data_IF_893753199198
#
_entry.id   IF_893753199198
#
_cell.length_a   1.000
_cell.length_b   1.000
_cell.length_c   1.000
_cell.angle_alpha   90.00
_cell.angle_beta   90.00
_cell.angle_gamma   90.00
#
_symmetry.space_group_name_H-M   'P 1'
#
loop_
_entity.id
_entity.type
_entity.pdbx_description
1 polymer ?
#
# COMPACT_ATOMS: atom_id res chain seq x y z
N UNK A 1 14.11 -66.41 19.56
CA UNK A 1 12.96 -66.18 19.72
C UNK A 1 11.52 -66.72 19.50
N UNK A 2 11.06 -66.99 20.81
CA UNK A 2 9.92 -67.65 21.18
C UNK A 2 8.57 -67.31 20.14
N UNK A 3 8.20 -68.94 20.12
CA UNK A 3 7.03 -69.20 19.25
C UNK A 3 5.94 -67.84 19.45
N UNK A 4 5.79 -67.07 20.59
CA UNK A 4 4.84 -66.37 21.35
C UNK A 4 4.98 -64.98 20.52
N UNK A 5 6.20 -64.77 20.18
CA UNK A 5 6.69 -63.30 19.18
C UNK A 5 6.59 -63.33 17.79
N UNK A 6 6.42 -65.02 17.30
CA UNK A 6 6.39 -65.20 15.98
C UNK A 6 4.81 -64.81 15.37
N UNK A 7 3.99 -65.50 16.87
CA UNK A 7 2.67 -65.30 16.67
C UNK A 7 2.18 -63.90 16.78
N UNK A 8 2.76 -63.14 17.74
CA UNK A 8 2.12 -61.38 17.57
C UNK A 8 2.39 -60.51 16.78
N UNK A 9 4.12 -61.01 16.28
CA UNK A 9 4.41 -60.23 15.03
C UNK A 9 3.41 -60.80 13.60
N UNK A 10 2.92 -62.03 13.74
CA UNK A 10 2.04 -62.10 12.10
C UNK A 10 0.50 -61.65 12.85
N UNK A 11 0.15 -61.53 13.84
CA UNK A 11 -0.89 -60.64 14.41
C UNK A 11 -1.22 -59.61 14.37
N UNK A 12 -0.02 -58.55 13.99
CA UNK A 12 0.18 -57.36 13.79
C UNK A 12 0.08 -56.89 12.65
N UNK A 13 0.60 -57.58 11.79
CA UNK A 13 0.67 -57.64 10.43
C UNK A 13 -0.63 -58.20 9.37
N UNK A 14 -1.77 -59.11 10.31
CA UNK A 14 -2.62 -59.38 9.75
C UNK A 14 -3.86 -58.02 10.08
N UNK A 15 -3.55 -57.54 11.30
CA UNK A 15 -4.11 -56.58 11.65
C UNK A 15 -4.35 -55.09 10.97
N UNK A 16 -2.54 -54.87 10.50
CA UNK A 16 -2.45 -53.58 9.86
C UNK A 16 -2.65 -53.99 8.22
N UNK A 17 -2.41 -55.23 7.99
CA UNK A 17 -3.25 -55.60 6.66
C UNK A 17 -4.99 -55.05 6.28
N UNK A 18 -5.46 -55.82 7.44
CA UNK A 18 -6.87 -55.66 7.44
C UNK A 18 -7.32 -54.19 7.94
N UNK A 19 -6.34 -53.85 8.20
CA UNK A 19 -6.78 -52.18 8.09
C UNK A 19 -6.66 -51.07 7.29
N UNK A 20 -5.51 -51.92 6.32
CA UNK A 20 -5.81 -50.97 4.91
C UNK A 20 -6.82 -51.73 3.57
N UNK A 21 -7.33 -52.99 4.11
CA UNK A 21 -8.13 -53.09 2.92
C UNK A 21 -9.58 -52.76 3.86
N UNK A 22 -10.06 -52.60 4.44
CA UNK A 22 -11.35 -52.35 5.28
C UNK A 22 -11.22 -50.97 5.99
N UNK A 23 -10.43 -50.31 6.11
CA UNK A 23 -10.39 -48.91 6.54
C UNK A 23 -11.72 -48.09 5.69
N UNK A 24 -12.96 -48.71 5.52
CA UNK A 24 -14.34 -47.87 5.40
C UNK A 24 -14.11 -46.64 6.60
N UNK A 25 -13.40 -45.62 6.61
CA UNK A 25 -13.70 -44.49 6.78
C UNK A 25 -14.79 -43.71 5.47
N UNK A 26 -15.88 -42.94 6.05
CA UNK A 26 -16.37 -42.38 5.21
C UNK A 26 -16.04 -41.85 4.07
N UNK A 27 -16.43 -41.48 2.95
CA UNK A 27 -15.51 -41.41 1.55
C UNK A 27 -15.39 -39.99 1.95
N UNK A 28 -13.87 -39.77 1.63
CA UNK A 28 -13.35 -38.17 1.85
C UNK A 28 -14.35 -37.22 1.12
N UNK A 29 -14.56 -36.41 1.81
CA UNK A 29 -15.00 -35.29 1.49
C UNK A 29 -14.96 -34.63 0.11
N UNK A 30 -15.99 -35.58 -0.71
CA UNK A 30 -15.55 -34.52 -1.89
C UNK A 30 -16.00 -33.39 -1.95
N UNK A 31 -14.84 -32.09 -1.41
CA UNK A 31 -14.84 -30.79 -1.77
C UNK A 31 -15.42 -30.83 -3.05
N UNK A 32 -16.88 -30.50 -3.05
CA UNK A 32 -17.83 -29.90 -4.67
C UNK A 32 -16.75 -28.81 -4.75
N UNK A 33 -15.74 -28.94 -5.94
CA UNK A 33 -15.17 -27.84 -6.64
C UNK A 33 -16.22 -27.01 -6.69
N UNK A 34 -15.97 -25.80 -6.16
CA UNK A 34 -17.17 -24.66 -5.87
C UNK A 34 -17.22 -24.37 -7.97
N UNK A 35 -18.44 -24.67 -8.43
CA UNK A 35 -18.34 -24.47 -9.70
C UNK A 35 -17.83 -23.70 -10.36
N UNK A 36 -17.12 -23.74 -11.62
CA UNK A 36 -15.85 -22.66 -11.31
C UNK A 36 -16.82 -21.24 -11.96
N UNK A 37 -16.95 -20.42 -11.04
CA UNK A 37 -16.89 -19.22 -11.30
C UNK A 37 -17.05 -19.03 -13.07
N UNK A 38 -18.08 -18.88 -13.81
CA UNK A 38 -17.89 -18.49 -15.21
C UNK A 38 -16.59 -17.47 -15.32
N UNK A 39 -16.12 -17.66 -16.16
CA UNK A 39 -14.87 -16.95 -16.66
C UNK A 39 -15.03 -15.73 -16.69
N UNK A 40 -14.72 -15.16 -15.64
CA UNK A 40 -15.27 -13.65 -15.83
C UNK A 40 -15.08 -12.88 -17.44
N UNK A 41 -15.67 -12.45 -18.02
CA UNK A 41 -15.62 -11.33 -19.07
C UNK A 41 -14.62 -10.99 -19.00
N UNK A 42 -13.95 -11.20 -19.90
CA UNK A 42 -12.31 -10.45 -20.03
C UNK A 42 -12.25 -9.01 -19.94
N UNK A 43 -11.96 -8.44 -19.50
CA UNK A 43 -11.90 -6.99 -19.17
C UNK A 43 -11.91 -6.16 -20.29
N UNK A 44 -12.31 -5.32 -20.95
CA UNK A 44 -12.35 -5.07 -21.91
C UNK A 44 -10.63 -4.11 -22.06
N UNK A 45 -9.85 -4.41 -22.86
CA UNK A 45 -8.40 -3.93 -23.47
C UNK A 45 -8.60 -2.39 -23.06
N UNK A 46 -7.30 -2.19 -22.09
CA UNK A 46 -7.49 -0.74 -22.16
C UNK A 46 -6.84 0.13 -23.37
N UNK A 47 -7.33 1.53 -23.33
CA UNK A 47 -7.28 2.13 -24.72
C UNK A 47 -6.06 3.55 -24.13
N UNK A 48 -5.80 3.75 -25.37
CA UNK A 48 -4.66 5.16 -25.44
C UNK A 48 -5.65 6.29 -24.98
N UNK A 49 -4.76 6.87 -24.02
CA UNK A 49 -5.90 8.26 -23.72
C UNK A 49 -5.61 9.36 -24.09
N UNK A 50 -5.54 9.90 -25.57
CA UNK A 50 -5.21 11.33 -25.94
C UNK A 50 -5.98 12.61 -25.69
N UNK A 51 -6.72 12.39 -25.00
CA UNK A 51 -7.72 14.06 -24.42
C UNK A 51 -8.68 13.52 -23.23
N UNK A 52 -9.12 14.02 -22.92
CA UNK A 52 -10.41 13.45 -21.45
C UNK A 52 -10.24 12.53 -21.23
N UNK A 53 -10.34 12.29 -20.18
CA UNK A 53 -11.05 10.92 -19.61
C UNK A 53 -12.48 10.90 -19.67
N UNK A 54 -12.88 9.74 -20.57
CA UNK A 54 -15.19 10.04 -20.70
C UNK A 54 -15.52 9.35 -19.47
N UNK A 55 -14.94 9.30 -18.49
CA UNK A 55 -15.53 9.13 -17.17
C UNK A 55 -14.49 9.20 -15.78
N UNK A 56 -15.00 9.29 -14.58
CA UNK A 56 -13.91 9.73 -13.86
C UNK A 56 -13.29 8.58 -13.37
N UNK A 57 -11.66 9.12 -13.19
CA UNK A 57 -11.16 7.81 -13.29
C UNK A 57 -10.70 7.63 -11.98
N UNK A 58 -11.20 6.05 -10.89
CA UNK A 58 -10.74 5.74 -9.88
C UNK A 58 -9.85 5.08 -9.45
N UNK A 59 -9.14 3.93 -9.87
CA UNK A 59 -7.91 3.75 -10.10
C UNK A 59 -6.83 3.86 -11.20
N UNK A 60 -5.66 3.74 -10.48
CA UNK A 60 -4.45 2.63 -11.83
C UNK A 60 -4.02 1.63 -10.83
N UNK A 61 -3.42 1.22 -12.06
CA UNK A 61 -2.44 -0.84 -11.75
C UNK A 61 -1.42 -0.57 -12.79
N UNK A 62 -0.54 -1.14 -12.32
CA UNK A 62 -0.17 -1.88 -13.39
C UNK A 62 0.28 -3.31 -13.79
N UNK A 63 -0.06 -3.21 -15.27
CA UNK A 63 -1.04 -4.51 -16.11
C UNK A 63 0.35 -5.40 -16.12
N UNK A 64 0.16 -6.54 -15.17
CA UNK A 64 0.22 -7.77 -15.74
C UNK A 64 -0.36 -8.78 -16.97
N UNK A 65 0.68 -7.91 -17.98
CA UNK A 65 -0.30 -8.96 -19.38
C UNK A 65 0.92 -9.12 -19.78
N UNK A 66 0.99 -10.28 -20.39
CA UNK A 66 2.42 -11.51 -21.08
C UNK A 66 2.47 -10.70 -22.41
N UNK A 67 1.79 -10.21 -23.30
CA UNK A 67 1.22 -9.90 -24.74
C UNK A 67 2.03 -8.90 -25.16
N UNK A 68 2.65 -8.08 -24.26
CA UNK A 68 3.78 -6.88 -24.90
C UNK A 68 3.14 -5.46 -25.65
N UNK A 69 1.39 -5.74 -25.52
CA UNK A 69 1.15 -4.72 -26.23
C UNK A 69 0.97 -3.43 -25.33
N UNK A 70 1.04 -2.30 -26.27
CA UNK A 70 1.57 -0.82 -25.21
C UNK A 70 0.83 -0.04 -24.68
N UNK A 71 -0.49 -0.52 -24.15
CA UNK A 71 -1.34 -0.64 -23.11
C UNK A 71 -0.72 -1.66 -22.08
N UNK A 72 0.46 -2.75 -22.32
CA UNK A 72 0.61 -3.21 -20.81
C UNK A 72 2.36 -2.56 -20.22
N UNK A 73 2.85 -1.78 -21.35
CA UNK A 73 3.96 -1.15 -20.20
C UNK A 73 3.47 -0.14 -19.79
N UNK A 74 2.35 0.11 -19.56
CA UNK A 74 1.92 1.73 -18.60
C UNK A 74 1.07 1.30 -17.42
N UNK A 75 1.15 2.77 -16.65
CA UNK A 75 -0.23 2.42 -16.25
C UNK A 75 -1.48 2.45 -16.61
N UNK A 76 -2.73 1.26 -16.09
CA UNK A 76 -3.96 1.11 -16.19
C UNK A 76 -5.22 2.28 -15.83
N UNK A 77 -5.61 2.88 -15.84
CA UNK A 77 -6.49 3.86 -15.76
C UNK A 77 -7.95 3.19 -15.57
N UNK A 78 -8.49 3.00 -14.36
CA UNK A 78 -9.62 2.49 -14.41
C UNK A 78 -11.06 3.39 -13.84
N UNK A 79 -12.20 3.49 -14.48
CA UNK A 79 -13.14 4.14 -13.85
C UNK A 79 -13.90 3.74 -13.06
N UNK A 80 -15.24 4.40 -12.82
CA UNK A 80 -15.99 3.63 -11.72
C UNK A 80 -16.87 2.40 -12.20
N UNK A 81 -16.86 2.67 -13.76
CA UNK A 81 -17.53 1.80 -14.43
C UNK A 81 -17.10 0.65 -14.88
N UNK A 82 -15.71 0.55 -14.70
CA UNK A 82 -14.63 -0.38 -15.24
C UNK A 82 -14.24 -0.35 -16.83
N UNK A 83 -14.42 1.12 -17.05
CA UNK A 83 -13.66 1.29 -18.32
C UNK A 83 -12.08 1.40 -17.96
N UNK A 84 -11.40 1.25 -18.83
CA UNK A 84 -9.83 1.16 -18.88
C UNK A 84 -9.31 2.09 -20.34
N UNK A 85 -8.14 2.80 -19.45
CA UNK A 85 -7.00 3.64 -20.20
C UNK A 85 -5.69 3.61 -20.28
N UNK A 86 -4.91 3.84 -20.87
CA UNK A 86 -3.32 4.21 -20.44
C UNK A 86 -2.89 5.51 -20.99
N UNK A 87 -1.81 6.43 -20.52
CA UNK A 87 -1.33 7.50 -21.04
C UNK A 87 -0.12 7.48 -21.38
N UNK A 88 0.39 8.21 -22.39
CA UNK A 88 1.73 7.78 -22.74
C UNK A 88 3.08 8.41 -21.65
N UNK A 89 4.12 7.97 -21.35
CA UNK A 89 4.89 8.54 -20.12
C UNK A 89 4.57 7.70 -19.11
N UNK A 90 3.47 7.15 -18.79
CA UNK A 90 3.17 6.19 -17.86
C UNK A 90 3.73 5.20 -17.68
N UNK A 91 4.92 5.09 -17.72
CA UNK A 91 5.32 3.38 -17.68
C UNK A 91 5.34 2.49 -16.28
N UNK A 92 5.20 1.26 -16.96
CA UNK A 92 4.81 0.18 -15.51
C UNK A 92 5.72 0.24 -14.58
N UNK A 93 6.92 0.76 -14.83
CA UNK A 93 8.09 0.87 -13.87
C UNK A 93 8.31 2.71 -13.51
N UNK A 94 7.81 3.21 -14.01
CA UNK A 94 7.99 4.43 -13.62
C UNK A 94 7.37 5.37 -12.80
N UNK A 95 7.74 6.59 -12.02
CA UNK A 95 6.90 6.63 -10.95
C UNK A 95 5.45 7.29 -11.54
N UNK A 96 4.69 7.11 -10.76
CA UNK A 96 2.87 7.94 -11.37
C UNK A 96 2.26 8.10 -9.58
N UNK A 97 1.69 9.12 -9.98
CA UNK A 97 0.86 9.64 -8.91
C UNK A 97 -0.79 10.01 -9.97
N UNK A 98 -1.91 10.03 -8.93
CA UNK A 98 -3.08 10.30 -9.28
C UNK A 98 -3.84 10.72 -7.93
N UNK A 99 -4.16 11.84 -8.47
CA UNK A 99 -5.00 12.71 -7.34
C UNK A 99 -6.22 11.47 -6.83
N UNK A 100 -6.54 12.65 -5.28
CA UNK A 100 -8.20 11.85 -4.30
C UNK A 100 -9.29 11.71 -5.40
N UNK A 101 -9.18 12.55 -5.44
CA UNK A 101 -10.62 13.10 -7.05
C UNK A 101 -10.45 12.37 -8.13
N UNK A 102 -9.40 11.64 -8.96
CA UNK A 102 -9.25 10.71 -9.88
C UNK A 102 -9.22 11.95 -11.00
N UNK A 103 -8.87 13.33 -10.78
CA UNK A 103 -9.19 14.83 -12.10
C UNK A 103 -7.75 14.58 -12.59
N UNK A 104 -6.73 14.29 -11.78
CA UNK A 104 -5.12 14.51 -11.89
C UNK A 104 -4.25 13.39 -11.88
N UNK A 105 -3.48 13.28 -13.23
CA UNK A 105 -2.20 12.10 -13.01
C UNK A 105 -0.85 13.12 -13.11
N UNK A 106 -0.13 12.52 -12.58
CA UNK A 106 1.85 12.88 -12.34
C UNK A 106 2.67 11.52 -13.04
N UNK A 107 3.25 12.10 -14.22
CA UNK A 107 4.38 10.71 -14.55
C UNK A 107 5.04 11.43 -15.38
N UNK A 108 6.09 10.87 -15.55
CA UNK A 108 7.25 11.38 -16.13
C UNK A 108 6.61 11.43 -18.34
N UNK A 109 7.07 12.25 -18.39
CA UNK A 109 7.37 12.88 -20.18
C UNK A 109 8.62 13.24 -20.64
N UNK A 110 8.65 12.47 -21.35
CA UNK A 110 10.60 12.68 -21.17
C UNK A 110 11.43 12.78 -19.96
N UNK A 111 12.37 13.88 -19.88
CA UNK A 111 13.17 14.00 -19.01
C UNK A 111 12.38 15.20 -17.90
N UNK A 112 11.23 14.94 -17.66
CA UNK A 112 10.28 15.70 -16.54
C UNK A 112 8.94 15.18 -16.66
N UNK A 113 8.48 15.41 -15.32
CA UNK A 113 7.46 15.19 -14.68
C UNK A 113 6.25 15.98 -15.65
N UNK A 114 5.58 15.54 -15.79
CA UNK A 114 4.03 16.22 -16.24
C UNK A 114 2.82 16.00 -15.41
N UNK A 115 1.78 17.29 -15.40
CA UNK A 115 0.70 16.37 -14.49
C UNK A 115 -0.24 16.91 -15.75
N UNK A 116 -1.11 15.49 -15.88
CA UNK A 116 -1.94 16.10 -16.87
C UNK A 116 -3.71 16.01 -16.12
N UNK A 117 -4.15 16.83 -16.43
CA UNK A 117 -5.46 16.91 -16.24
C UNK A 117 -6.65 16.23 -16.78
N UNK A 118 -6.79 14.91 -16.52
CA UNK A 118 -7.80 13.81 -16.78
C UNK A 118 -9.62 14.62 -17.19
N UNK A 119 -9.94 15.59 -16.85
CA UNK A 119 -11.09 16.12 -17.20
C UNK A 119 -10.32 16.91 -18.44
N UNK A 120 -9.82 17.74 -18.41
CA UNK A 120 -9.28 18.33 -19.51
C UNK A 120 -8.82 17.93 -21.00
N UNK A 121 -7.60 16.83 -20.39
CA UNK A 121 -6.94 16.58 -21.29
C UNK A 121 -5.41 17.45 -21.41
N UNK A 122 -5.57 18.42 -20.77
CA UNK A 122 -4.34 19.29 -20.49
C UNK A 122 -3.34 18.94 -19.88
N UNK A 123 -2.03 19.12 -20.27
CA UNK A 123 -0.64 18.24 -19.72
C UNK A 123 0.08 19.79 -19.57
N UNK A 124 0.49 19.86 -18.21
CA UNK A 124 1.23 20.68 -17.24
C UNK A 124 2.74 20.27 -17.10
N UNK A 125 4.08 20.98 -17.67
CA UNK A 125 4.89 20.25 -17.55
C UNK A 125 5.52 20.85 -16.09
N UNK A 126 6.21 20.20 -15.24
CA UNK A 126 6.66 20.82 -14.16
C UNK A 126 8.03 20.92 -13.92
N UNK A 127 8.02 22.01 -13.10
CA UNK A 127 9.64 22.38 -12.75
C UNK A 127 10.35 21.13 -12.01
N UNK A 128 10.00 20.08 -12.55
CA UNK A 128 11.12 19.09 -11.71
C UNK A 128 11.05 17.95 -12.92
N UNK A 129 12.85 17.66 -13.17
CA UNK A 129 13.69 16.32 -13.75
C UNK A 129 12.54 14.89 -12.96
N UNK A 130 13.35 14.10 -13.98
CA UNK A 130 13.36 12.72 -14.34
C UNK A 130 14.23 12.50 -13.59
N UNK A 131 15.09 12.94 -12.85
CA UNK A 131 16.35 11.68 -12.57
C UNK A 131 16.91 10.67 -12.31
N UNK A 132 17.42 9.64 -12.93
CA UNK A 132 17.44 8.56 -12.50
C UNK A 132 17.50 7.83 -11.57
N UNK A 133 16.39 7.44 -10.81
CA UNK A 133 16.83 6.77 -9.08
C UNK A 133 17.08 5.96 -9.53
N UNK A 134 18.10 5.84 -8.23
CA UNK A 134 18.54 4.46 -8.03
C UNK A 134 17.65 3.90 -7.39
N UNK A 135 16.83 4.32 -6.82
CA UNK A 135 15.15 3.34 -6.68
C UNK A 135 14.88 2.65 -7.10
N UNK A 136 15.50 2.46 -8.75
CA UNK A 136 15.05 1.59 -9.88
C UNK A 136 15.60 0.32 -9.52
N UNK A 137 16.44 0.18 -8.74
CA UNK A 137 16.96 -1.07 -7.93
C UNK A 137 16.13 -1.59 -6.73
N UNK A 138 15.94 -0.72 -5.89
CA UNK A 138 15.00 -1.02 -4.62
C UNK A 138 13.83 -0.60 -4.86
N UNK A 139 12.93 -0.24 -5.64
CA UNK A 139 11.74 0.78 -6.16
C UNK A 139 11.91 2.04 -6.13
N UNK A 140 11.71 2.72 -7.32
CA UNK A 140 11.48 4.18 -7.53
C UNK A 140 10.67 4.87 -6.53
N UNK A 141 10.66 5.87 -5.93
CA UNK A 141 10.01 6.28 -4.97
C UNK A 141 9.13 6.90 -5.74
N UNK A 142 7.72 6.58 -5.53
CA UNK A 142 6.81 7.12 -6.63
C UNK A 142 6.35 8.71 -5.92
N UNK A 143 5.81 9.60 -6.85
CA UNK A 143 5.40 11.14 -6.70
C UNK A 143 4.06 10.83 -5.53
N UNK A 144 3.66 11.81 -4.79
CA UNK A 144 2.42 11.74 -3.85
C UNK A 144 1.68 13.23 -4.03
N UNK A 145 0.76 12.51 -4.68
CA UNK A 145 -0.32 14.26 -4.48
C UNK A 145 -0.70 14.59 -3.29
N UNK A 146 -1.38 16.07 -2.58
CA UNK A 146 -1.89 16.27 -1.89
C UNK A 146 -2.92 16.13 -2.13
N UNK A 147 -4.15 16.05 -0.89
CA UNK A 147 -5.35 15.35 -1.45
C UNK A 147 -6.24 16.54 -2.12
N UNK A 148 -5.90 17.79 -2.18
CA UNK A 148 -5.95 18.72 -3.14
C UNK A 148 -6.07 18.77 -4.36
N UNK A 149 -5.08 17.81 -4.56
CA UNK A 149 -4.56 17.78 -5.63
C UNK A 149 -3.32 18.93 -6.46
N UNK A 150 -3.26 19.78 -5.66
CA UNK A 150 -2.53 21.08 -6.10
C UNK A 150 -0.65 20.96 -5.70
N UNK A 151 -0.43 20.27 -4.72
CA UNK A 151 0.37 19.91 -4.36
C UNK A 151 1.31 18.53 -4.75
N UNK A 152 2.61 18.15 -5.22
CA UNK A 152 3.39 17.29 -5.43
C UNK A 152 4.42 16.80 -4.45
N UNK A 153 4.49 16.05 -3.88
CA UNK A 153 6.14 15.75 -2.94
C UNK A 153 6.49 14.50 -4.23
N UNK A 154 7.85 14.95 -4.43
CA UNK A 154 8.76 13.82 -5.17
C UNK A 154 10.03 13.91 -4.17
N UNK A 155 10.72 12.51 -4.26
CA UNK A 155 11.75 12.54 -3.53
C UNK A 155 12.76 11.78 -4.77
N UNK A 156 13.74 11.99 -4.46
CA UNK A 156 14.89 11.56 -5.68
C UNK A 156 16.17 10.87 -4.66
N UNK A 157 16.37 9.65 -5.36
CA UNK A 157 17.82 8.79 -4.41
C UNK A 157 18.87 8.88 -5.56
N UNK A 158 20.29 9.04 -5.21
CA UNK A 158 20.97 8.68 -6.22
C UNK A 158 22.35 8.08 -5.26
N UNK A 159 23.35 7.45 -5.72
CA UNK A 159 24.59 7.06 -5.12
C UNK A 159 25.19 8.12 -5.53
N UNK A 160 26.13 8.16 -4.54
CA UNK A 160 27.22 8.61 -3.69
C UNK A 160 28.65 8.18 -4.62
N UNK A 161 29.58 8.89 -4.58
CA UNK A 161 30.68 8.25 -5.13
C UNK A 161 31.22 7.22 -4.36
N UNK A 162 30.87 6.40 -3.30
CA UNK A 162 31.32 5.47 -2.42
C UNK A 162 30.22 4.29 -3.27
N UNK A 163 29.19 4.81 -3.84
CA UNK A 163 27.75 3.69 -4.23
C UNK A 163 27.18 3.02 -3.10
N UNK A 164 27.03 4.41 -2.32
CA UNK A 164 26.04 4.16 -1.01
C UNK A 164 24.30 4.74 -1.55
N UNK A 165 23.36 4.16 -1.16
CA UNK A 165 22.50 4.83 -1.54
C UNK A 165 21.68 6.69 -0.56
N UNK A 166 22.11 7.61 -1.40
CA UNK A 166 21.76 8.79 -0.94
C UNK A 166 20.49 9.73 -1.31
N UNK A 167 18.92 9.56 0.30
CA UNK A 167 17.69 9.48 0.21
C UNK A 167 18.53 11.59 -0.09
N UNK A 168 18.15 12.12 -1.08
CA UNK A 168 17.74 13.45 -1.65
C UNK A 168 16.34 13.78 -0.09
N UNK A 169 16.73 15.66 -0.14
CA UNK A 169 15.81 15.92 0.47
C UNK A 169 14.26 16.23 0.13
N UNK A 170 13.37 15.42 0.41
CA UNK A 170 11.82 15.69 -0.59
C UNK A 170 11.44 16.76 -0.90
N UNK A 171 11.30 17.19 -2.06
CA UNK A 171 10.71 18.47 -2.66
C UNK A 171 9.21 18.49 -2.84
N UNK A 172 8.50 19.70 -2.57
CA UNK A 172 7.23 20.09 -2.27
C UNK A 172 6.90 20.95 -4.37
N UNK A 173 6.26 20.15 -4.60
CA UNK A 173 5.73 21.63 -6.37
C UNK A 173 4.50 21.74 -6.07
N UNK A 174 4.13 23.20 -6.47
CA UNK A 174 3.06 23.68 -6.12
C UNK A 174 2.89 23.74 -8.05
N UNK A 175 1.76 22.57 -8.47
CA UNK A 175 2.12 22.49 -9.72
C UNK A 175 1.17 23.70 -10.47
N UNK A 176 0.16 24.34 -9.50
CA UNK A 176 -0.65 25.39 -10.24
C UNK A 176 0.82 26.37 -10.50
N UNK A 177 1.74 26.90 -9.37
CA UNK A 177 2.60 27.85 -9.70
C UNK A 177 3.77 27.97 -10.30
N UNK A 178 4.25 26.35 -10.13
CA UNK A 178 5.73 25.83 -11.00
C UNK A 178 6.48 26.37 -9.86
N UNK A 179 6.17 26.26 -8.62
CA UNK A 179 7.10 26.91 -7.86
C UNK A 179 7.61 25.56 -6.81
N UNK A 180 8.64 25.64 -6.66
CA UNK A 180 9.63 23.98 -5.75
C UNK A 180 10.12 24.53 -4.27
N UNK A 181 9.63 24.02 -3.60
CA UNK A 181 10.23 23.61 -2.24
C UNK A 181 10.99 22.42 -1.37
N UNK A 182 12.62 22.38 -0.99
CA UNK A 182 12.64 21.45 -0.28
C UNK A 182 12.22 21.42 1.06
N UNK A 183 12.47 20.42 1.73
CA UNK A 183 11.58 20.06 2.77
C UNK A 183 13.19 20.29 4.06
N UNK A 184 12.51 20.38 5.03
CA UNK A 184 13.81 20.54 6.13
C UNK A 184 14.79 18.99 6.41
N UNK A 185 15.69 19.20 6.76
CA UNK A 185 16.66 17.90 6.91
C UNK A 185 16.50 16.97 7.93
N UNK A 186 16.07 15.98 7.82
CA UNK A 186 16.08 15.21 9.26
C UNK A 186 14.50 14.57 9.49
N UNK A 187 13.42 15.30 8.98
CA UNK A 187 12.18 14.70 8.89
C UNK A 187 11.70 14.08 7.84
N UNK A 188 11.29 13.12 8.27
CA UNK A 188 10.66 12.28 7.08
C UNK A 188 9.19 12.46 6.94
N UNK A 189 8.69 12.15 5.33
CA UNK A 189 7.13 12.13 5.47
C UNK A 189 6.32 11.43 5.80
N UNK A 190 5.20 11.21 6.76
CA UNK A 190 4.23 10.88 7.09
C UNK A 190 3.05 10.54 6.45
N UNK A 191 2.78 11.57 5.51
CA UNK A 191 1.68 11.52 4.40
C UNK A 191 1.08 13.18 4.24
N UNK A 192 -0.08 13.04 3.36
CA UNK A 192 -0.53 14.47 3.42
C UNK A 192 -2.11 14.17 4.16
N UNK A 193 -2.18 15.36 4.76
CA UNK A 193 -3.54 15.60 5.62
C UNK A 193 -4.58 16.81 4.99
N UNK A 194 -5.33 17.19 5.00
CA UNK A 194 -6.34 18.28 5.13
C UNK A 194 -5.81 19.34 5.18
N UNK A 195 -4.77 19.49 6.55
CA UNK A 195 -4.45 20.45 7.11
C UNK A 195 -3.12 21.10 6.80
N UNK A 196 -2.44 19.90 5.76
CA UNK A 196 -1.33 20.15 4.95
C UNK A 196 -0.57 18.58 5.27
N UNK A 197 1.10 18.49 4.96
CA UNK A 197 2.00 17.67 5.38
C UNK A 197 2.63 17.33 6.87
N UNK A 198 2.38 15.64 6.89
CA UNK A 198 2.53 15.68 8.08
C UNK A 198 4.20 14.69 8.25
N UNK A 199 4.83 15.33 8.91
CA UNK A 199 6.67 15.05 9.23
C UNK A 199 6.40 14.32 10.42
N UNK A 200 7.46 13.81 10.39
CA UNK A 200 7.62 12.80 11.43
C UNK A 200 9.44 12.75 11.84
N UNK A 201 10.08 12.63 12.75
CA UNK A 201 11.12 12.83 13.80
C UNK A 201 11.30 12.06 14.60
N UNK A 202 12.25 10.85 14.58
CA UNK A 202 12.08 9.75 15.41
C UNK A 202 13.44 10.23 16.56
N UNK A 203 13.04 10.59 18.01
CA UNK A 203 13.99 10.81 18.78
C UNK A 203 14.58 9.92 20.25
N UNK A 204 15.81 9.23 20.29
CA UNK A 204 16.16 8.43 21.25
C UNK A 204 16.09 9.04 22.32
N UNK A 205 15.38 8.20 23.85
CA UNK A 205 14.93 8.87 24.62
C UNK A 205 16.20 8.24 25.55
N UNK A 206 17.13 9.17 25.90
CA UNK A 206 18.45 8.21 26.18
C UNK A 206 18.04 8.53 27.44
N UNK A 207 17.46 8.96 28.52
CA UNK A 207 17.27 8.50 29.88
C UNK A 207 16.73 7.92 30.50
N UNK A 208 16.04 6.41 29.81
CA UNK A 208 15.14 5.50 30.70
C UNK A 208 16.18 3.99 30.24
N UNK A 209 15.81 3.21 30.77
CA UNK A 209 16.97 1.73 31.05
C UNK A 209 15.90 0.74 29.81
N UNK A 210 16.39 0.64 28.91
CA UNK A 210 16.03 0.14 27.95
C UNK A 210 15.60 0.63 26.38
N UNK A 211 16.03 2.16 26.24
CA UNK A 211 15.55 2.95 25.25
C UNK A 211 14.36 2.91 24.50
N UNK A 212 13.70 3.47 25.01
CA UNK A 212 12.11 3.75 24.15
C UNK A 212 12.46 4.63 23.15
N UNK A 213 12.40 4.62 21.98
CA UNK A 213 12.35 5.71 20.91
C UNK A 213 11.28 6.44 21.13
N UNK A 214 10.54 7.74 20.51
CA UNK A 214 9.70 8.24 20.59
C UNK A 214 9.77 9.11 19.62
N UNK A 215 8.52 9.24 19.04
CA UNK A 215 8.35 10.09 17.20
C UNK A 215 7.56 11.45 17.37
N UNK A 216 7.85 12.35 17.35
CA UNK A 216 7.27 13.79 17.00
C UNK A 216 6.87 13.56 15.47
N UNK A 217 5.77 14.30 15.74
CA UNK A 217 5.09 14.30 14.36
C UNK A 217 4.93 16.31 14.28
N UNK A 218 4.96 16.68 13.59
CA UNK A 218 4.14 18.01 13.21
C UNK A 218 3.91 18.05 11.63
N UNK A 219 2.30 18.62 11.33
CA UNK A 219 2.06 18.75 10.46
C UNK A 219 2.03 20.19 9.85
N UNK A 220 3.38 20.80 8.72
CA UNK A 220 3.00 21.90 8.57
C UNK A 220 1.96 21.94 7.36
N UNK A 221 1.21 23.18 7.20
CA UNK A 221 0.32 24.09 6.19
C UNK A 221 1.27 23.83 4.46
N UNK A 222 0.16 23.81 3.89
CA UNK A 222 1.18 24.62 2.37
C UNK A 222 2.21 25.72 2.18
N UNK A 223 1.93 26.88 3.23
CA UNK A 223 2.76 27.60 3.28
C UNK A 223 3.77 27.77 4.25
N UNK A 224 4.06 26.13 4.91
CA UNK A 224 4.90 25.79 5.66
C UNK A 224 5.09 26.28 7.64
N UNK A 225 3.94 26.87 7.44
CA UNK A 225 3.84 27.12 8.48
C UNK A 225 3.02 25.59 10.00
N UNK A 226 3.50 25.56 11.22
CA UNK A 226 2.81 24.21 11.60
C UNK A 226 1.77 24.60 11.81
N UNK A 227 1.27 24.05 11.94
CA UNK A 227 -0.38 23.58 12.47
C UNK A 227 -1.04 22.73 13.65
N UNK A 228 0.19 21.56 13.83
CA UNK A 228 0.08 20.69 14.80
C UNK A 228 1.41 19.92 15.16
N UNK A 229 1.38 19.64 16.22
CA UNK A 229 2.39 18.99 16.96
C UNK A 229 1.78 18.05 17.89
N UNK A 230 2.68 16.27 17.51
CA UNK A 230 2.48 15.47 19.31
C UNK A 230 3.46 14.73 18.82
N UNK A 231 3.53 13.91 19.67
CA UNK A 231 4.77 12.65 20.38
C UNK A 231 3.49 11.55 20.72
N UNK A 232 4.79 10.50 20.09
CA UNK A 232 4.29 9.02 20.17
C UNK A 232 5.15 8.01 20.68
N UNK A 233 5.16 6.76 21.37
CA UNK A 233 6.36 6.09 21.67
C UNK A 233 6.74 5.35 20.41
N UNK A 234 7.63 5.51 19.92
CA UNK A 234 8.77 5.44 18.86
C UNK A 234 8.16 3.66 18.23
N UNK A 235 7.68 2.89 18.87
CA UNK A 235 6.99 1.82 18.41
C UNK A 235 5.65 1.99 17.27
N UNK A 236 5.05 3.42 17.57
CA UNK A 236 3.96 3.85 16.76
C UNK A 236 4.55 4.92 15.91
N UNK A 237 5.95 5.05 15.76
CA UNK A 237 6.47 6.20 14.38
C UNK A 237 6.00 5.89 13.13
N UNK A 238 5.44 4.88 12.36
CA UNK A 238 4.93 4.72 11.46
C UNK A 238 3.96 4.33 10.95
N UNK A 239 3.05 4.93 11.86
CA UNK A 239 1.42 5.19 11.72
C UNK A 239 1.47 6.17 10.58
N UNK A 240 0.19 5.99 9.99
CA UNK A 240 -0.31 6.83 8.91
C UNK A 240 -1.82 7.69 9.45
N UNK A 241 -1.29 9.49 9.52
CA UNK A 241 -2.11 10.16 9.67
C UNK A 241 -3.52 10.41 9.13
N UNK A 242 -4.66 10.46 9.48
CA UNK A 242 -6.06 10.25 8.98
C UNK A 242 -5.85 11.64 8.15
N UNK A 243 -6.69 11.90 7.01
CA UNK A 243 -7.19 13.32 6.14
C UNK A 243 -7.29 14.22 7.31
N UNK A 244 -8.47 14.01 7.84
CA UNK A 244 -9.01 15.31 9.10
C UNK A 244 -7.78 15.42 10.06
N UNK A 245 -6.18 15.12 9.84
CA UNK A 245 -5.58 15.18 10.79
C UNK A 245 -5.56 14.79 12.72
N UNK A 246 -6.91 14.50 12.56
CA UNK A 246 -7.33 14.22 14.16
C UNK A 246 -6.92 13.06 15.02
N UNK A 247 -6.27 12.31 13.43
CA UNK A 247 -6.31 10.69 14.27
C UNK A 247 -5.02 10.25 13.50
N UNK A 248 -4.33 8.92 13.76
CA UNK A 248 -3.12 8.64 13.53
C UNK A 248 -2.94 7.12 13.68
N UNK A 249 -3.35 6.19 12.66
CA UNK A 249 -3.48 4.80 12.66
C UNK A 249 -2.15 4.21 12.42
N UNK A 250 -1.74 2.65 13.18
CA UNK A 250 -0.80 2.09 13.82
C UNK A 250 -1.42 1.24 13.35
N UNK A 251 -0.44 -0.06 12.58
CA UNK A 251 -0.11 -1.57 12.99
C UNK A 251 0.20 -1.81 14.04
N UNK A 252 -0.03 -2.16 15.34
CA UNK A 252 0.81 -2.85 16.03
C UNK A 252 1.38 -4.05 16.03
N UNK A 253 2.70 -3.63 15.99
CA UNK A 253 3.51 -5.21 16.24
C UNK A 253 4.26 -5.53 17.40
N UNK A 254 3.70 -6.40 17.73
CA UNK A 254 4.22 -7.21 19.39
C UNK A 254 5.21 -8.03 18.98
N UNK A 255 6.26 -7.89 19.63
CA UNK A 255 7.38 -8.92 19.48
C UNK A 255 6.69 -10.04 21.10
N UNK A 256 7.02 -11.39 20.26
CA UNK A 256 6.76 -12.56 20.92
C UNK A 256 8.23 -13.07 20.88
N UNK A 257 8.26 -14.36 21.72
CA UNK A 257 9.41 -15.11 21.86
C UNK A 257 10.20 -15.90 20.65
N UNK A 258 9.16 -15.81 19.41
CA UNK A 258 8.95 -16.63 18.41
C UNK A 258 8.90 -16.42 16.87
N UNK A 259 7.93 -14.73 17.72
CA UNK A 259 6.89 -14.18 16.17
C UNK A 259 6.66 -13.06 16.27
N UNK A 260 6.37 -11.96 15.63
CA UNK A 260 5.89 -10.62 15.73
C UNK A 260 4.29 -10.61 15.26
N UNK A 261 3.70 -10.20 16.69
CA UNK A 261 2.32 -10.86 16.31
C UNK A 261 1.77 -9.15 15.90
N UNK A 262 0.95 -9.21 14.71
CA UNK A 262 -0.09 -8.18 14.73
C UNK A 262 -1.37 -7.83 15.33
N UNK A 263 -1.68 -7.18 16.90
CA UNK A 263 -2.61 -7.32 17.57
C UNK A 263 -4.03 -6.30 17.21
N UNK A 264 -3.42 -5.24 16.05
CA UNK A 264 -4.78 -4.91 15.24
C UNK A 264 -4.03 -3.31 14.84
N UNK A 265 -4.78 -2.53 14.62
CA UNK A 265 -4.85 -0.88 14.77
C UNK A 265 -4.64 0.03 15.42
N UNK A 266 -4.66 0.22 15.94
CA UNK A 266 -4.24 1.40 17.14
C UNK A 266 -4.03 2.70 16.57
N UNK A 267 -5.49 3.40 17.40
CA UNK A 267 -6.31 5.34 16.82
C UNK A 267 -4.98 5.58 18.15
N UNK A 268 -4.90 6.29 17.42
CA UNK A 268 -4.20 7.37 18.42
C UNK A 268 -4.86 9.08 17.73
N UNK A 269 -5.17 10.01 18.85
CA UNK A 269 -5.17 11.45 18.72
C UNK A 269 -4.30 12.11 18.74
N UNK A 270 -4.63 13.39 17.55
CA UNK A 270 -2.74 13.75 17.27
C UNK A 270 -3.36 15.14 18.12
N UNK A 271 -4.52 15.81 19.01
CA UNK A 271 -4.22 16.48 19.76
C UNK A 271 -2.85 16.50 21.18
N UNK A 272 -2.86 15.34 21.70
CA UNK A 272 -2.64 14.72 22.57
C UNK A 272 -1.81 13.75 22.69
N UNK A 273 -1.45 12.74 21.67
CA UNK A 273 -1.17 11.79 21.60
C UNK A 273 -1.34 10.61 21.93
N UNK A 274 -3.00 10.46 22.48
CA UNK A 274 -3.35 9.60 23.45
C UNK A 274 -3.70 8.48 22.60
N UNK A 275 -3.82 7.45 23.06
CA UNK A 275 -4.72 5.91 22.28
C UNK A 275 -6.33 6.47 22.36
N UNK A 276 -6.75 6.46 21.12
CA UNK A 276 -8.57 6.39 21.44
C UNK A 276 -8.99 4.95 21.41
N UNK A 277 -8.27 4.25 20.77
CA UNK A 277 -9.17 3.20 20.22
C UNK A 277 -8.45 2.05 19.76
N UNK A 278 -8.37 1.03 19.93
CA UNK A 278 -7.74 -0.44 19.46
C UNK A 278 -8.68 -1.23 18.52
N UNK A 279 -8.65 -1.30 17.01
CA UNK A 279 -9.28 -2.01 16.16
C UNK A 279 -8.82 -3.37 15.75
N UNK A 280 -9.51 -4.69 15.88
CA UNK A 280 -8.78 -6.08 15.49
C UNK A 280 -9.68 -5.95 14.30
N UNK A 281 -8.59 -6.62 13.11
CA UNK A 281 -9.54 -6.13 11.69
C UNK A 281 -10.01 -7.58 11.63
N UNK A 282 -11.44 -7.90 11.41
CA UNK A 282 -12.02 -9.14 10.88
C UNK A 282 -11.54 -9.74 9.95
N UNK A 283 -10.64 -9.94 8.89
CA UNK A 283 -10.28 -10.42 8.01
C UNK A 283 -10.29 -11.95 7.92
N UNK A 284 -10.58 -12.29 6.68
CA UNK A 284 -10.76 -13.94 5.99
C UNK A 284 -9.66 -14.62 7.10
N UNK A 285 -10.51 -16.04 7.14
CA UNK A 285 -9.49 -16.71 8.28
C UNK A 285 -7.92 -17.22 7.23
N UNK A 286 -6.83 -17.36 8.23
CA UNK A 286 -5.67 -17.48 7.30
C UNK A 286 -4.98 -16.28 7.27
N UNK A 287 -5.59 -14.83 7.57
CA UNK A 287 -4.82 -13.51 7.01
C UNK A 287 -4.46 -12.98 7.96
N UNK A 288 -3.64 -12.35 7.61
CA UNK A 288 -3.13 -11.04 9.18
C UNK A 288 -2.96 -9.92 8.25
N UNK A 289 -3.35 -8.90 8.57
CA UNK A 289 -2.59 -7.36 8.79
C UNK A 289 -1.11 -7.22 8.40
N UNK A 290 -0.19 -6.99 7.53
CA UNK A 290 1.16 -6.58 7.27
C UNK A 290 1.29 -5.13 7.46
N UNK A 291 0.28 -4.59 6.65
CA UNK A 291 0.78 -2.95 6.03
C UNK A 291 -0.37 -2.19 6.36
N UNK A 292 -0.54 -1.09 6.66
CA UNK A 292 -1.65 -0.02 6.35
C UNK A 292 -0.85 0.96 5.34
N UNK A 293 -2.47 -0.04 4.07
CA UNK A 293 -1.60 1.25 2.64
C UNK A 293 -2.38 2.75 2.50
N UNK A 294 -3.45 3.05 3.50
CA UNK A 294 -3.88 4.46 2.93
C UNK A 294 -5.31 4.44 3.75
N UNK A 295 -5.62 5.34 3.97
CA UNK A 295 -7.02 6.03 4.35
C UNK A 295 -8.16 5.55 3.01
N UNK A 296 -9.14 5.17 3.85
CA UNK A 296 -10.80 5.28 2.36
C UNK A 296 -11.32 6.24 3.11
N UNK A 297 -11.43 7.52 3.27
CA UNK A 297 -11.90 8.49 3.70
C UNK A 297 -11.42 8.26 5.29
N UNK A 298 -12.26 8.75 6.53
CA UNK A 298 -11.73 9.08 8.20
C UNK A 298 -12.13 7.77 8.97
N UNK A 299 -13.26 6.83 7.92
CA UNK A 299 -13.59 5.87 9.02
C UNK A 299 -13.42 4.08 8.33
N UNK A 300 -12.08 4.32 7.67
CA UNK A 300 -12.17 2.72 6.62
C UNK A 300 -10.70 2.84 6.68
N UNK A 301 -9.84 2.14 6.22
CA UNK A 301 -8.31 1.76 6.23
C UNK A 301 -7.98 0.52 4.77
N UNK A 302 -7.31 0.80 3.94
CA UNK A 302 -6.75 0.16 3.16
C UNK A 302 -5.69 -0.63 3.58
N UNK A 303 -5.72 -1.95 3.65
CA UNK A 303 -4.74 -2.86 4.37
C UNK A 303 -3.89 -3.86 3.71
N UNK A 304 -2.88 -4.49 3.93
CA UNK A 304 -2.50 -5.21 2.92
C UNK A 304 -2.30 -6.74 4.16
N UNK A 305 -3.17 -7.23 4.01
CA UNK A 305 -3.40 -8.98 3.99
C UNK A 305 -2.30 -9.66 3.46
N UNK A 306 -1.75 -10.42 4.65
CA UNK A 306 -0.54 -11.96 3.59
C UNK A 306 -0.93 -12.67 4.53
N UNK A 307 -1.10 -14.34 3.78
CA UNK A 307 -1.49 -15.46 3.92
C UNK A 307 -0.20 -16.27 4.79
N UNK A 308 -0.20 -17.37 5.20
CA UNK A 308 0.91 -18.51 5.95
C UNK A 308 2.01 -18.36 4.87
N UNK A 309 1.67 -18.26 3.40
CA UNK A 309 2.29 -19.32 2.71
C UNK A 309 2.90 -17.54 1.74
N UNK A 310 3.08 -16.24 1.73
CA UNK A 310 3.12 -15.09 1.91
C UNK A 310 1.99 -14.51 0.45
N UNK A 311 0.69 -15.41 0.38
CA UNK A 311 -0.10 -14.52 -0.68
C UNK A 311 -0.54 -13.41 -0.23
N UNK A 312 -0.60 -12.31 -1.30
CA UNK A 312 -0.96 -11.11 -0.74
C UNK A 312 -2.50 -10.64 -1.06
N UNK A 313 -2.90 -9.94 -0.43
CA UNK A 313 -4.54 -9.32 -0.59
C UNK A 313 -4.98 -8.17 0.14
N UNK A 314 -5.63 -7.07 -0.48
CA UNK A 314 -6.13 -6.09 0.23
C UNK A 314 -7.97 -5.61 0.18
N UNK A 315 -7.63 -5.50 1.67
CA UNK A 315 -8.46 -5.25 2.45
C UNK A 315 -9.50 -4.36 2.59
N UNK A 316 -10.28 -3.30 2.68
CA UNK A 316 -10.64 -2.41 3.51
C UNK A 316 -11.30 -2.90 4.17
N UNK A 317 -10.99 -2.23 5.71
CA UNK A 317 -11.45 -2.62 7.13
C UNK A 317 -12.17 -1.13 7.84
N UNK A 318 -13.35 -1.14 8.06
CA UNK A 318 -14.53 -0.45 8.71
C UNK A 318 -13.48 -0.40 10.12
N UNK A 319 -13.52 0.97 10.74
CA UNK A 319 -12.42 1.60 11.63
C UNK A 319 -13.67 1.45 13.22
N UNK A 320 -15.33 1.53 12.57
CA UNK A 320 -16.08 1.55 13.60
C UNK A 320 -16.17 0.23 14.23
N UNK A 321 -15.92 -1.15 13.17
CA UNK A 321 -16.77 -2.64 13.61
C UNK A 321 -15.38 -3.25 13.46
N UNK A 322 -14.25 -3.02 12.80
CA UNK A 322 -13.37 -4.25 12.28
C UNK A 322 -13.84 -4.52 10.75
N UNK A 323 -14.95 -5.17 10.41
CA UNK A 323 -15.33 -5.49 9.41
C UNK A 323 -14.46 -4.86 8.28
N UNK A 324 -13.60 -6.43 7.33
CA UNK A 324 -12.92 -6.34 6.03
C UNK A 324 -13.83 -6.86 5.19
N UNK A 325 -13.78 -5.60 4.16
CA UNK A 325 -14.85 -6.17 2.64
C UNK A 325 -13.43 -6.45 1.73
N UNK A 326 -12.92 -7.66 0.62
CA UNK A 326 -12.24 -7.53 -0.27
C UNK A 326 -12.46 -6.41 -1.11
N UNK A 327 -10.81 -5.80 -1.44
CA UNK A 327 -11.09 -4.82 -2.39
C UNK A 327 -11.56 -5.45 -4.19
N UNK A 328 -12.97 -6.12 -4.65
CA UNK A 328 -12.81 -6.60 -5.77
C UNK A 328 -12.79 -5.77 -7.04
N UNK A 329 -11.53 -5.31 -6.91
CA UNK A 329 -11.03 -5.62 -8.48
C UNK A 329 -10.36 -6.68 -8.77
N UNK A 330 -10.88 -7.31 -9.45
CA UNK A 330 -10.19 -8.61 -10.03
C UNK A 330 -8.94 -8.61 -10.73
N UNK A 331 -7.89 -7.92 -9.92
CA UNK A 331 -6.25 -7.88 -10.28
C UNK A 331 -5.61 -9.10 -10.57
N UNK A 332 -5.72 -10.10 -11.82
CA UNK A 332 -4.85 -11.17 -12.23
C UNK A 332 -3.90 -11.37 -11.22
N UNK A 333 -2.72 -11.70 -10.77
CA UNK A 333 -2.06 -12.33 -9.82
C UNK A 333 -0.81 -10.81 -9.98
N UNK A 334 -0.88 -9.85 -9.04
CA UNK A 334 -0.06 -8.40 -9.23
C UNK A 334 1.34 -9.39 -8.57
N UNK A 335 1.89 -9.05 -9.38
CA UNK A 335 3.48 -9.14 -9.24
C UNK A 335 3.82 -8.29 -8.03
N UNK A 336 3.90 -9.04 -6.91
CA UNK A 336 4.42 -7.70 -5.88
C UNK A 336 5.63 -6.77 -5.83
N UNK A 337 5.58 -5.57 -6.44
CA UNK A 337 6.23 -4.49 -6.42
C UNK A 337 5.01 -3.38 -5.52
N UNK A 338 5.16 -3.71 -4.29
CA UNK A 338 5.13 -2.64 -3.33
C UNK A 338 4.14 -1.42 -3.26
N UNK A 339 2.95 -1.05 -2.47
CA UNK A 339 2.24 0.09 -2.04
C UNK A 339 2.93 0.66 -1.13
N UNK A 340 2.39 1.99 -0.71
CA UNK A 340 1.73 2.54 0.64
C UNK A 340 1.83 3.65 1.00
N UNK A 341 2.51 4.19 2.09
CA UNK A 341 2.56 5.74 2.51
C UNK A 341 3.91 6.26 2.37
N UNK A 342 3.98 7.47 1.65
CA UNK A 342 5.06 8.27 1.59
C UNK A 342 6.35 7.65 1.24
N UNK A 343 7.09 6.35 1.68
CA UNK A 343 8.19 5.22 1.44
C UNK A 343 7.88 4.01 0.72
N UNK A 344 6.62 4.59 -0.28
CA UNK A 344 5.92 2.91 -0.05
C UNK A 344 4.98 4.12 -1.31
N UNK A 345 4.40 3.50 -2.52
CA UNK A 345 3.03 3.95 -3.37
C UNK A 345 2.44 2.97 -4.05
N UNK A 346 1.33 2.92 -4.06
CA UNK A 346 0.56 2.36 -5.27
C UNK A 346 -1.15 3.21 -4.92
N UNK A 347 -1.56 3.46 -6.14
CA UNK A 347 -2.36 4.46 -6.62
C UNK A 347 -3.65 3.88 -7.20
N UNK A 348 -4.11 4.03 -5.88
CA UNK A 348 -6.15 4.03 -6.16
C UNK A 348 -6.85 5.14 -5.09
N UNK A 349 -7.19 5.91 -6.58
CA UNK A 349 -8.00 7.26 -5.66
C UNK A 349 -9.24 6.82 -5.33
N UNK A 350 -10.07 6.47 -4.40
CA UNK A 350 -11.13 6.47 -3.79
C UNK A 350 -11.50 7.88 -4.05
N UNK A 351 -12.61 8.34 -5.20
CA UNK A 351 -13.50 9.74 -4.89
C UNK A 351 -14.70 9.22 -4.40
N UNK A 352 -15.31 9.93 -3.61
CA UNK A 352 -16.97 9.90 -2.92
C UNK A 352 -17.91 10.17 -3.78
#
# INVERSE_FOLDING_TARGET
>A
MSALWRLCVAAAAALAAAWLIYGGGPPPVEFLSPEPAPPATPAPAAVKLTGPAPAPVRYAYEPHCNDGTDGCRHHILVSATGQQWWVEGAHDDAPFALSSDGTLVVHPLGDRFVARDLTTGTVTELPVKTEESVGEIFGAQQPLLSLDGRHLLVRHDHLDEDVEVVLERPMIVDIRRGTVRRLPKGERVAGWTTEGLALVTDHPARDLPGYATSAAYVIRSPGGRVVRRFTVPGNLAHGLPSPSARTLATLVKEIAPHDVVSTGILLTGTENGKTLRTIVPRLPEGLRADALIRWEGEDALLVRAEDRHGKISYHVVDLATGAARDLRVAMAPVSDYMLAPAELSVLIGSVR
#
